data_IF_733286996126
#
_entry.id   IF_733286996126
#
_cell.length_a   1.000
_cell.length_b   1.000
_cell.length_c   1.000
_cell.angle_alpha   90.00
_cell.angle_beta   90.00
_cell.angle_gamma   90.00
#
_symmetry.space_group_name_H-M   'P 1'
#
loop_
_entity.id
_entity.type
_entity.pdbx_description
1 polymer ?
#
# COMPACT_ATOMS: atom_id res chain seq x y z
N UNK A 1 16.28 -9.60 -13.87
CA UNK A 1 17.19 -9.24 -13.92
C UNK A 1 17.64 -8.16 -12.92
N UNK A 2 17.51 -8.25 -11.40
CA UNK A 2 17.34 -6.75 -10.48
C UNK A 2 18.95 -6.53 -10.44
N UNK A 3 19.46 -5.72 -10.36
CA UNK A 3 20.93 -5.47 -9.73
C UNK A 3 21.04 -5.43 -8.14
N UNK A 4 21.99 -6.21 -7.50
CA UNK A 4 22.56 -5.79 -6.00
C UNK A 4 22.43 -4.22 -5.77
N UNK A 5 21.62 -4.02 -4.59
CA UNK A 5 20.92 -2.67 -4.06
C UNK A 5 22.08 -2.07 -3.97
N UNK A 6 22.73 -0.80 -4.46
CA UNK A 6 24.16 -0.34 -3.79
C UNK A 6 24.28 0.62 -2.65
N UNK A 7 25.68 0.30 -2.03
CA UNK A 7 25.54 0.39 -0.50
C UNK A 7 25.25 2.34 -0.52
N UNK A 8 24.18 2.23 0.27
CA UNK A 8 23.52 3.22 0.68
C UNK A 8 22.24 3.85 1.50
N UNK A 9 21.60 2.55 1.11
CA UNK A 9 20.28 2.32 2.47
C UNK A 9 20.51 1.79 3.29
N UNK A 10 20.66 2.16 4.56
CA UNK A 10 20.04 1.44 5.60
C UNK A 10 18.65 0.90 5.59
N UNK A 11 18.87 -0.41 5.22
CA UNK A 11 17.31 -1.86 5.41
C UNK A 11 17.23 -1.82 6.90
N UNK A 12 16.08 -1.89 7.76
CA UNK A 12 16.25 -2.07 8.72
C UNK A 12 14.95 -3.34 8.67
N UNK A 13 15.44 -4.41 9.57
CA UNK A 13 14.15 -6.12 9.35
C UNK A 13 13.69 -5.60 10.92
N UNK A 14 12.28 -5.46 10.42
CA UNK A 14 11.58 -5.28 11.57
C UNK A 14 10.62 -6.18 12.15
N UNK A 15 10.45 -7.10 11.44
CA UNK A 15 10.32 -8.62 12.05
C UNK A 15 9.45 -9.20 10.78
N UNK A 16 8.42 -10.65 11.35
CA UNK A 16 7.55 -11.38 10.46
C UNK A 16 5.98 -11.21 10.40
N UNK A 17 5.08 -10.99 9.66
CA UNK A 17 3.96 -10.88 9.30
C UNK A 17 3.17 -11.94 8.17
N UNK A 18 2.37 -12.74 8.61
CA UNK A 18 1.51 -13.31 8.23
C UNK A 18 2.10 -13.92 7.02
N UNK A 19 3.48 -14.96 7.27
CA UNK A 19 4.65 -15.69 6.53
C UNK A 19 5.63 -14.75 5.52
N UNK A 20 5.12 -13.21 5.67
CA UNK A 20 5.89 -12.46 4.79
C UNK A 20 7.76 -11.82 5.86
N UNK A 21 8.46 -11.96 5.61
CA UNK A 21 9.47 -10.99 6.06
C UNK A 21 9.48 -9.20 6.10
N UNK A 22 9.34 -8.46 6.87
CA UNK A 22 9.00 -7.44 6.77
C UNK A 22 10.40 -6.16 7.01
N UNK A 23 10.35 -5.30 6.46
CA UNK A 23 11.83 -4.46 6.83
C UNK A 23 11.60 -2.60 5.96
N UNK A 24 12.21 -2.24 6.65
CA UNK A 24 12.04 -0.68 6.46
C UNK A 24 13.12 0.22 5.79
N UNK A 25 12.75 1.02 4.96
CA UNK A 25 14.22 1.88 4.79
C UNK A 25 13.53 3.30 5.86
N UNK A 26 14.56 4.55 6.19
CA UNK A 26 14.57 5.55 6.40
C UNK A 26 13.00 6.47 5.92
N UNK A 27 12.84 6.58 4.67
CA UNK A 27 12.33 7.37 4.00
C UNK A 27 10.99 7.01 4.60
N UNK A 28 10.69 5.34 4.50
CA UNK A 28 9.08 5.25 5.11
C UNK A 28 8.93 6.36 6.83
N UNK A 29 9.93 6.24 7.82
CA UNK A 29 9.43 7.23 8.40
C UNK A 29 9.16 8.94 8.35
N UNK A 30 10.21 9.35 7.42
CA UNK A 30 9.90 10.74 6.93
C UNK A 30 8.41 10.87 6.39
N UNK A 31 7.89 9.83 5.79
CA UNK A 31 6.56 9.75 4.93
C UNK A 31 5.56 9.63 5.69
N UNK A 32 5.75 8.57 7.06
CA UNK A 32 4.85 8.69 8.49
C UNK A 32 4.51 10.08 8.63
N UNK A 33 5.72 10.75 9.28
CA UNK A 33 5.78 12.35 9.66
C UNK A 33 5.28 12.86 8.86
N UNK A 34 5.05 12.94 7.34
CA UNK A 34 4.94 14.06 6.26
C UNK A 34 3.07 13.78 6.20
N UNK A 35 2.49 12.86 5.99
CA UNK A 35 1.51 11.93 6.04
C UNK A 35 0.48 12.47 7.15
N UNK A 36 1.37 12.25 8.41
CA UNK A 36 0.49 12.52 10.09
C UNK A 36 0.43 14.39 9.77
N UNK A 37 1.32 14.65 9.73
CA UNK A 37 1.37 16.69 9.71
C UNK A 37 0.55 16.89 8.57
N UNK A 38 0.48 16.25 7.32
CA UNK A 38 -0.32 17.25 6.33
C UNK A 38 -1.64 17.13 6.87
N UNK A 39 -1.69 15.68 7.07
CA UNK A 39 -3.42 14.93 7.44
C UNK A 39 -4.12 15.64 8.58
N UNK A 40 -3.40 15.72 9.43
CA UNK A 40 -3.36 16.62 10.56
C UNK A 40 -3.70 18.59 10.48
N UNK A 41 -3.33 18.86 9.56
CA UNK A 41 -2.89 19.87 9.27
C UNK A 41 -4.50 20.18 8.02
N UNK A 42 -4.68 19.12 7.94
CA UNK A 42 -6.59 19.18 6.83
C UNK A 42 -7.78 18.73 8.12
N UNK A 43 -7.77 18.14 8.63
CA UNK A 43 -8.14 18.13 9.56
C UNK A 43 -8.53 19.02 10.46
N UNK A 44 -7.49 20.03 10.92
CA UNK A 44 -7.40 21.01 11.49
C UNK A 44 -8.12 22.61 11.03
N UNK A 45 -7.98 22.68 9.64
CA UNK A 45 -8.11 23.61 9.07
C UNK A 45 -9.28 23.45 7.90
N UNK A 46 -9.53 22.14 7.17
CA UNK A 46 -10.13 22.15 6.22
C UNK A 46 -11.34 21.75 7.27
N UNK A 47 -11.39 20.48 8.16
CA UNK A 47 -12.66 20.09 8.90
C UNK A 47 -12.51 21.19 10.06
N UNK A 48 -12.32 21.94 10.73
CA UNK A 48 -12.03 23.05 11.66
C UNK A 48 -12.26 22.19 13.05
N UNK A 49 -11.49 20.88 13.03
CA UNK A 49 -11.68 20.38 14.14
C UNK A 49 -10.64 20.46 14.97
N UNK A 50 -10.78 20.44 16.25
CA UNK A 50 -9.68 21.12 17.61
C UNK A 50 -8.35 20.35 17.45
N UNK A 51 -7.30 20.82 18.02
CA UNK A 51 -5.72 20.40 18.08
C UNK A 51 -6.23 18.68 17.62
N UNK A 52 -6.92 18.65 19.58
CA UNK A 52 -6.86 17.30 19.93
C UNK A 52 -7.36 15.52 18.27
N UNK A 53 -7.69 16.01 18.00
CA UNK A 53 -8.54 15.21 16.84
C UNK A 53 -7.79 15.50 15.32
N UNK A 54 -6.60 17.08 15.08
CA UNK A 54 -6.11 16.86 14.52
C UNK A 54 -5.03 15.41 14.40
N UNK A 55 -4.33 15.89 15.97
CA UNK A 55 -3.36 14.80 16.41
C UNK A 55 -3.62 13.70 16.33
N UNK A 56 -4.77 13.38 16.98
CA UNK A 56 -5.61 11.67 16.45
C UNK A 56 -5.67 11.23 15.08
N UNK A 57 -6.38 12.10 14.59
CA UNK A 57 -6.88 11.61 13.01
C UNK A 57 -5.66 11.81 12.33
N UNK A 58 -4.95 12.50 12.48
CA UNK A 58 -3.56 12.32 11.65
C UNK A 58 -3.15 11.05 12.12
N UNK A 59 -3.16 10.88 13.24
CA UNK A 59 -2.42 9.77 13.06
C UNK A 59 -3.21 8.30 12.74
N UNK A 60 -4.67 8.20 13.02
CA UNK A 60 -5.42 7.35 12.56
C UNK A 60 -4.74 7.40 10.86
N UNK A 61 -4.82 8.36 9.97
CA UNK A 61 -4.92 8.21 8.73
C UNK A 61 -3.69 7.64 8.54
N UNK A 62 -2.47 7.56 9.25
CA UNK A 62 -1.07 7.18 8.99
C UNK A 62 -1.68 5.64 9.05
N UNK A 63 -1.91 5.11 10.12
CA UNK A 63 -2.39 3.44 10.05
C UNK A 63 -3.05 3.31 9.13
N UNK A 64 -4.19 3.61 8.51
CA UNK A 64 -4.89 3.34 7.62
C UNK A 64 -4.08 3.22 6.32
N UNK A 65 -2.94 4.11 6.00
CA UNK A 65 -2.61 4.19 4.92
C UNK A 65 -1.17 3.07 4.98
N UNK A 66 -0.86 2.71 5.78
CA UNK A 66 -0.26 1.29 6.12
C UNK A 66 -0.86 0.63 6.06
N UNK A 67 -1.67 0.41 6.83
CA UNK A 67 -2.37 -1.21 6.73
C UNK A 67 -3.35 -1.35 5.04
N UNK A 68 -3.09 -0.43 4.32
CA UNK A 68 -3.92 0.23 3.09
C UNK A 68 -2.96 -0.82 2.34
N UNK A 69 -1.64 -0.13 2.18
CA UNK A 69 -0.87 -0.58 1.26
C UNK A 69 -0.20 -2.35 1.94
N UNK A 70 -0.47 -2.27 3.25
CA UNK A 70 -0.29 -4.11 3.50
C UNK A 70 -1.17 -4.61 3.04
N UNK A 71 -2.43 -4.35 3.05
CA UNK A 71 -3.56 -4.89 2.30
C UNK A 71 -3.57 -5.13 0.77
N UNK A 72 -2.54 -4.25 0.36
CA UNK A 72 -2.50 -4.20 -1.16
C UNK A 72 -1.50 -5.65 -1.54
N UNK A 73 -0.19 -5.25 -0.78
CA UNK A 73 1.29 -6.38 -0.68
C UNK A 73 0.70 -7.37 -0.66
N UNK A 74 -0.04 -7.72 0.36
CA UNK A 74 -0.75 -9.14 0.80
C UNK A 74 -2.05 -9.86 -0.21
N UNK A 75 -2.56 -8.84 -1.19
CA UNK A 75 -2.83 -9.48 -2.50
C UNK A 75 -2.16 -9.75 -3.31
N UNK A 76 -1.02 -9.54 -3.18
CA UNK A 76 0.09 -10.05 -4.53
C UNK A 76 0.68 -11.50 -4.41
N UNK A 77 1.09 -11.68 -2.37
CA UNK A 77 1.10 -12.68 -1.89
C UNK A 77 0.68 -13.51 -1.84
N UNK A 78 -0.85 -13.44 -1.45
CA UNK A 78 -2.20 -14.31 -1.98
C UNK A 78 -2.03 -14.64 -3.46
N UNK A 79 -1.94 -13.93 -4.21
CA UNK A 79 -1.85 -13.99 -5.64
C UNK A 79 -0.61 -14.95 -5.77
N UNK A 80 0.47 -14.51 -5.87
CA UNK A 80 1.70 -15.87 -5.57
C UNK A 80 1.70 -16.90 -5.50
N UNK A 81 1.67 -17.44 -4.17
CA UNK A 81 1.18 -18.20 -3.27
C UNK A 81 0.19 -19.36 -4.41
N UNK A 82 -0.86 -18.77 -4.61
CA UNK A 82 -1.86 -19.62 -5.87
C UNK A 82 -1.08 -19.90 -7.11
N UNK A 83 0.39 -19.24 -7.04
CA UNK A 83 0.73 -19.35 -8.70
C UNK A 83 2.01 -20.64 -8.43
N UNK A 84 2.05 -20.98 -6.91
CA UNK A 84 3.36 -21.88 -6.73
C UNK A 84 4.35 -21.11 -6.74
N UNK A 85 4.58 -20.04 -6.87
CA UNK A 85 6.31 -19.46 -5.80
C UNK A 85 5.83 -18.22 -5.08
N UNK A 86 5.78 -18.34 -4.33
CA UNK A 86 5.23 -17.42 -3.15
C UNK A 86 6.06 -16.13 -2.93
N UNK A 87 5.67 -14.96 -2.77
CA UNK A 87 6.95 -13.96 -1.97
C UNK A 87 7.79 -14.20 -0.28
N UNK A 88 8.50 -13.61 -0.49
CA UNK A 88 9.53 -13.95 0.50
C UNK A 88 8.86 -12.73 1.99
N UNK A 89 8.58 -11.68 0.96
CA UNK A 89 8.76 -10.18 2.58
C UNK A 89 8.29 -8.96 1.61
N UNK A 90 8.35 -8.02 2.35
CA UNK A 90 7.85 -6.77 2.12
C UNK A 90 8.78 -5.66 2.81
N UNK A 91 9.27 -4.77 1.69
CA UNK A 91 10.20 -3.68 2.40
C UNK A 91 9.36 -2.22 1.79
N UNK A 92 9.35 -1.78 2.90
CA UNK A 92 8.53 -0.13 3.00
C UNK A 92 9.55 0.56 2.90
N UNK A 93 9.18 1.40 1.97
CA UNK A 93 10.01 3.16 1.54
C UNK A 93 9.07 4.09 0.71
N UNK A 94 9.13 5.16 0.96
CA UNK A 94 8.28 6.13 0.92
C UNK A 94 7.14 6.09 1.57
N UNK A 95 6.15 6.49 0.61
CA UNK A 95 4.82 6.32 0.91
C UNK A 95 4.14 4.54 0.31
N UNK A 96 5.24 4.13 0.13
CA UNK A 96 4.54 2.43 -0.38
C UNK A 96 5.54 1.52 0.05
N UNK A 97 5.43 -0.04 -0.55
CA UNK A 97 6.19 -0.89 -0.26
C UNK A 97 6.65 -1.86 -1.81
N UNK A 98 7.31 -2.71 -1.54
CA UNK A 98 7.82 -3.41 -2.73
C UNK A 98 7.95 -4.66 -2.24
N UNK A 99 7.05 -5.92 -2.92
CA UNK A 99 6.70 -7.01 -3.05
C UNK A 99 8.26 -7.68 -2.79
N UNK A 100 8.84 -8.52 -2.05
CA UNK A 100 10.59 -9.58 -2.54
C UNK A 100 10.12 -10.64 -2.60
N UNK A 101 11.02 -10.73 -3.63
CA UNK A 101 10.88 -12.69 -4.44
C UNK A 101 12.32 -13.23 -4.46
N UNK A 102 12.00 -14.62 -3.48
CA UNK A 102 13.43 -15.43 -3.58
C UNK A 102 14.34 -15.50 -4.52
N UNK A 103 15.81 -15.11 -4.09
CA UNK A 103 16.88 -14.89 -4.92
C UNK A 103 16.89 -15.98 -5.71
N UNK A 104 16.74 -16.99 -5.83
CA UNK A 104 16.69 -18.28 -7.01
C UNK A 104 15.93 -18.54 -7.56
N UNK A 105 14.64 -17.51 -7.87
CA UNK A 105 13.36 -17.95 -8.70
C UNK A 105 13.64 -17.43 -10.01
N UNK A 106 13.44 -19.06 -10.62
CA UNK A 106 13.46 -19.34 -12.12
C UNK A 106 12.79 -18.33 -12.92
N UNK A 107 12.82 -18.81 -14.03
CA UNK A 107 12.25 -17.47 -15.32
C UNK A 107 10.71 -18.29 -15.01
N UNK A 108 9.88 -17.04 -15.39
CA UNK A 108 8.58 -17.23 -15.16
C UNK A 108 7.80 -17.04 -16.08
N UNK A 109 6.96 -18.13 -16.62
CA UNK A 109 5.79 -17.08 -17.65
C UNK A 109 5.04 -15.82 -17.38
N UNK A 110 4.96 -14.94 -18.62
CA UNK A 110 4.54 -13.46 -18.72
C UNK A 110 2.99 -13.60 -17.52
N UNK A 111 2.31 -14.66 -18.06
CA UNK A 111 0.76 -14.70 -17.06
C UNK A 111 1.00 -14.71 -15.81
N UNK A 112 1.90 -15.71 -15.00
CA UNK A 112 2.47 -15.58 -13.89
C UNK A 112 2.61 -14.30 -13.23
N UNK A 113 3.07 -13.46 -13.82
CA UNK A 113 4.07 -11.73 -13.07
C UNK A 113 2.48 -11.42 -12.99
N UNK A 114 2.08 -11.37 -14.52
CA UNK A 114 0.52 -10.58 -14.51
C UNK A 114 -0.52 -10.81 -13.46
N UNK A 115 -0.74 -12.61 -12.99
CA UNK A 115 -1.82 -12.64 -11.79
C UNK A 115 -1.11 -12.09 -10.70
N UNK A 116 0.44 -12.15 -10.60
CA UNK A 116 0.52 -11.44 -9.02
C UNK A 116 0.29 -10.35 -8.81
N UNK A 117 0.61 -9.13 -9.95
CA UNK A 117 0.50 -7.92 -10.20
C UNK A 117 -0.82 -7.49 -10.19
N UNK A 118 -1.48 -8.31 -10.34
CA UNK A 118 -3.40 -7.76 -10.23
C UNK A 118 -3.96 -7.93 -8.91
N UNK A 119 -2.93 -8.90 -8.07
CA UNK A 119 -3.43 -9.35 -6.39
C UNK A 119 -3.56 -8.52 -5.85
N UNK A 120 -2.92 -6.96 -5.30
CA UNK A 120 -2.79 -5.77 -5.07
C UNK A 120 -3.87 -5.07 -5.42
N UNK A 121 -3.74 -4.49 -6.44
CA UNK A 121 -4.97 -3.99 -6.96
C UNK A 121 -6.27 -3.88 -6.97
N UNK A 122 -6.88 -5.89 -7.18
CA UNK A 122 -8.09 -6.24 -6.41
C UNK A 122 -8.11 -6.35 -5.03
N UNK A 123 -7.00 -6.58 -4.52
CA UNK A 123 -7.51 -6.28 -2.86
C UNK A 123 -7.71 -5.00 -2.49
N UNK A 124 -7.07 -4.18 -2.76
CA UNK A 124 -7.51 -2.63 -2.82
C UNK A 124 -8.77 -1.91 -3.04
N UNK A 125 -8.82 -2.46 -4.22
CA UNK A 125 -10.41 -1.93 -4.51
C UNK A 125 -11.44 -2.70 -3.91
N UNK A 126 -11.20 -4.24 -2.89
CA UNK A 126 -12.25 -4.40 -2.05
C UNK A 126 -12.11 -3.65 -0.83
N UNK A 127 -11.51 -2.95 -0.40
CA UNK A 127 -10.88 -2.60 0.85
C UNK A 127 -11.43 -1.16 0.89
N UNK A 128 -11.08 -0.69 -0.17
CA UNK A 128 -11.90 0.58 -0.77
C UNK A 128 -13.10 0.54 -1.13
N UNK A 129 -13.66 -0.22 -1.42
CA UNK A 129 -15.27 -0.30 -2.01
C UNK A 129 -15.67 -0.61 -0.40
N UNK A 130 -15.50 -1.51 0.51
CA UNK A 130 -15.30 -1.47 2.22
C UNK A 130 -15.64 0.02 2.98
N UNK A 131 -14.43 0.28 2.72
CA UNK A 131 -14.49 1.86 3.54
C UNK A 131 -15.49 2.56 2.84
N UNK A 132 -16.11 2.60 1.66
CA UNK A 132 -16.73 3.33 0.73
C UNK A 132 -18.58 3.26 1.20
N UNK A 133 -18.41 1.63 1.92
CA UNK A 133 -19.88 1.12 2.78
C UNK A 133 -20.00 1.80 3.87
N UNK A 134 -18.97 1.94 4.66
CA UNK A 134 -18.49 2.67 5.91
C UNK A 134 -18.29 3.45 5.71
N UNK A 135 -18.53 4.74 5.23
CA UNK A 135 -18.53 5.99 5.05
C UNK A 135 -20.02 6.24 4.22
N UNK A 136 -20.67 5.51 3.94
CA UNK A 136 -22.07 6.09 3.30
C UNK A 136 -22.90 5.33 4.34
N UNK A 137 -22.69 4.03 5.54
CA UNK A 137 -23.53 4.00 6.54
C UNK A 137 -23.37 5.02 7.51
N UNK A 138 -21.98 5.86 7.96
CA UNK A 138 -21.68 7.13 9.02
C UNK A 138 -22.62 7.83 8.47
N UNK A 139 -22.89 8.25 6.82
CA UNK A 139 -23.36 9.84 6.80
C UNK A 139 -22.18 10.69 6.69
N UNK A 140 -22.88 11.73 6.26
CA UNK A 140 -21.70 13.15 5.79
C UNK A 140 -21.59 13.91 7.18
N UNK A 141 -22.94 13.23 8.55
CA UNK A 141 -22.62 13.93 9.55
C UNK A 141 -21.88 13.19 10.50
N UNK A 142 -21.24 11.99 10.08
CA UNK A 142 -20.69 11.07 10.84
C UNK A 142 -19.11 11.63 11.35
N UNK A 143 -19.00 12.84 11.00
CA UNK A 143 -17.77 13.66 11.80
C UNK A 143 -16.30 12.57 11.36
N UNK A 144 -15.80 12.25 12.24
CA UNK A 144 -14.23 11.76 11.89
C UNK A 144 -14.14 10.61 11.36
N UNK A 145 -15.31 9.82 11.82
CA UNK A 145 -15.61 8.31 11.36
C UNK A 145 -15.50 8.34 9.76
N UNK A 146 -16.88 9.11 9.69
CA UNK A 146 -17.00 9.00 7.83
C UNK A 146 -16.03 9.80 7.33
N UNK A 147 -15.14 10.84 7.72
CA UNK A 147 -13.77 11.00 6.63
C UNK A 147 -12.94 10.64 6.92
N UNK A 148 -12.40 9.40 8.01
CA UNK A 148 -11.37 8.64 7.59
C UNK A 148 -11.84 7.64 7.10
N UNK A 149 -13.26 6.68 6.85
CA UNK A 149 -13.66 6.37 5.60
C UNK A 149 -13.46 6.39 4.18
N UNK A 150 -13.60 7.67 3.91
CA UNK A 150 -13.31 8.12 2.94
C UNK A 150 -11.87 8.34 2.31
N UNK A 151 -11.41 8.49 3.43
CA UNK A 151 -9.62 8.57 3.20
C UNK A 151 -8.90 7.21 2.48
N UNK A 152 -9.48 6.06 3.66
CA UNK A 152 -9.32 4.96 3.49
C UNK A 152 -9.78 4.26 2.22
N UNK A 153 -10.68 4.98 1.69
CA UNK A 153 -11.78 4.83 0.22
C UNK A 153 -10.75 5.60 -0.58
N UNK A 154 -10.44 6.46 -0.90
CA UNK A 154 -9.34 7.36 -1.28
C UNK A 154 -8.33 6.35 -1.86
N UNK A 155 -7.80 6.08 -0.89
CA UNK A 155 -6.28 5.82 -0.68
C UNK A 155 -6.05 4.34 -0.91
N UNK A 156 -6.93 3.42 -1.08
CA UNK A 156 -7.52 2.13 -1.89
C UNK A 156 -8.08 2.03 -3.12
N UNK A 157 -8.76 2.97 -3.65
CA UNK A 157 -9.40 3.16 -4.87
C UNK A 157 -8.83 3.48 -5.65
N UNK A 158 -8.29 5.02 -5.72
CA UNK A 158 -7.12 6.02 -6.26
C UNK A 158 -6.07 5.67 -6.12
N UNK A 159 -5.08 5.14 -4.97
CA UNK A 159 -3.89 5.56 -5.59
C UNK A 159 -3.68 4.08 -5.70
N UNK A 160 -3.85 2.85 -4.21
CA UNK A 160 -3.44 1.58 -4.69
C UNK A 160 -4.08 0.89 -5.20
N UNK A 161 -5.34 0.85 -5.88
CA UNK A 161 -5.96 0.47 -6.54
C UNK A 161 -5.94 0.75 -8.04
N UNK A 162 -6.87 1.91 -8.38
CA UNK A 162 -6.73 2.37 -9.99
C UNK A 162 -5.17 3.24 -10.18
N UNK A 163 -4.84 3.55 -9.35
CA UNK A 163 -3.25 4.03 -9.81
C UNK A 163 -2.31 3.40 -9.45
N UNK A 164 -2.00 2.35 -9.03
CA UNK A 164 -1.47 1.26 -9.20
C UNK A 164 -1.28 0.16 -10.64
N UNK A 165 -2.30 1.05 -11.53
CA UNK A 165 -2.32 0.37 -12.89
C UNK A 165 -1.06 1.68 -13.75
N UNK A 166 -1.08 2.90 -13.48
CA UNK A 166 0.13 3.42 -13.88
C UNK A 166 1.07 3.52 -14.22
N UNK A 167 1.68 3.41 -15.02
CA UNK A 167 2.82 2.64 -15.55
C UNK A 167 4.27 3.50 -15.73
N UNK A 168 4.72 3.30 -14.36
CA UNK A 168 5.37 4.52 -13.77
C UNK A 168 6.70 3.53 -13.34
N UNK A 169 6.89 2.30 -13.97
CA UNK A 169 8.48 1.67 -13.42
C UNK A 169 8.34 0.48 -12.62
N UNK A 170 7.18 1.11 -11.21
CA UNK A 170 7.36 0.38 -9.81
C UNK A 170 6.25 -0.08 -9.75
N UNK A 171 5.20 0.27 -10.48
CA UNK A 171 3.86 0.15 -10.00
C UNK A 171 3.22 -1.53 -10.76
N UNK A 172 2.08 -2.10 -10.70
CA UNK A 172 2.02 -2.94 -11.20
C UNK A 172 1.64 -2.99 -12.44
N UNK A 173 1.38 -1.52 -12.49
CA UNK A 173 0.65 -1.48 -14.18
C UNK A 173 1.90 -1.97 -14.77
N UNK A 174 2.80 -1.19 -14.83
CA UNK A 174 3.93 -1.18 -15.69
C UNK A 174 4.49 -3.09 -15.08
N UNK A 175 4.49 -4.16 -14.83
CA UNK A 175 5.02 -5.04 -14.70
C UNK A 175 3.66 -5.69 -15.55
N UNK A 176 2.42 -5.60 -15.59
CA UNK A 176 1.46 -5.72 -16.48
C UNK A 176 1.04 -5.61 -18.11
N UNK A 177 2.19 -4.45 -18.32
CA UNK A 177 2.39 -4.17 -19.54
C UNK A 177 3.38 -4.28 -20.26
N UNK A 178 4.57 -4.80 -19.34
CA UNK A 178 6.03 -5.60 -19.83
C UNK A 178 5.89 -7.04 -20.16
N UNK A 179 5.00 -7.75 -19.08
CA UNK A 179 4.89 -9.01 -19.91
C UNK A 179 3.37 -9.40 -20.35
N UNK A 180 2.18 -8.08 -20.83
CA UNK A 180 1.44 -8.86 -21.83
C UNK A 180 1.35 -8.93 -23.10
N UNK A 181 3.06 -8.73 -23.53
CA UNK A 181 3.21 -8.77 -24.82
C UNK A 181 4.14 -10.06 -24.82
N UNK A 182 4.48 -10.55 -24.08
CA UNK A 182 5.66 -11.80 -23.50
C UNK A 182 4.98 -13.50 -23.47
#
# INVERSE_FOLDING_TARGET
MAGQPAPGRSEYRIGRLAGLDLSVVPSTLWSMAAIWLGAGLIIFWLLGLGWGWAVLGGLLVVIIHWLSDFAHQYGHALAARRTGFPMTGLRFWGIFSTSLWPAGEPALPGRIHIRRALGGPIASILVGVAALLVAWFAGSDGGMLWWLALFAAADNLLLLGLGAFLPLGFTDGSTILHWWKR
#
